data_IF_346805254541
#
_entry.id   IF_346805254541
#
_cell.length_a   1.000
_cell.length_b   1.000
_cell.length_c   1.000
_cell.angle_alpha   90.00
_cell.angle_beta   90.00
_cell.angle_gamma   90.00
#
_symmetry.space_group_name_H-M   'P 1'
#
loop_
_entity.id
_entity.type
_entity.pdbx_description
1 polymer ?
#
# COMPACT_ATOMS: atom_id res chain seq x y z
N UNK A 1 31.49 -35.77 11.47
CA UNK A 1 30.98 -34.29 11.26
C UNK A 1 29.65 -34.60 12.67
N UNK A 2 29.26 -34.23 13.42
CA UNK A 2 28.19 -34.36 14.28
C UNK A 2 27.19 -33.19 13.42
N UNK A 3 26.16 -34.27 12.97
CA UNK A 3 24.73 -33.37 12.86
C UNK A 3 24.40 -32.72 14.06
N UNK A 4 24.34 -31.48 13.90
CA UNK A 4 23.84 -30.39 14.99
C UNK A 4 22.07 -30.73 15.17
N UNK A 5 22.27 -31.53 16.07
CA UNK A 5 20.55 -31.41 16.60
C UNK A 5 19.47 -30.51 16.39
N UNK A 6 18.40 -29.96 15.48
CA UNK A 6 18.23 -28.89 15.38
C UNK A 6 17.09 -28.70 16.48
N UNK A 7 17.77 -27.30 17.57
CA UNK A 7 16.91 -27.12 18.88
C UNK A 7 15.59 -25.96 18.82
N UNK A 8 14.42 -26.55 19.44
CA UNK A 8 13.35 -25.65 19.39
C UNK A 8 13.86 -25.27 20.61
N UNK A 9 13.20 -23.57 20.49
CA UNK A 9 13.02 -23.08 21.82
C UNK A 9 12.20 -21.70 21.89
N UNK A 10 11.55 -21.12 23.01
CA UNK A 10 11.13 -19.79 22.54
C UNK A 10 12.04 -18.68 23.05
N UNK A 11 12.11 -17.51 22.20
CA UNK A 11 12.93 -16.63 21.88
C UNK A 11 12.03 -15.21 21.73
N UNK A 12 12.82 -14.20 21.94
CA UNK A 12 12.38 -12.51 21.24
C UNK A 12 13.60 -12.54 20.25
N UNK A 13 12.72 -12.61 19.22
CA UNK A 13 13.53 -12.71 17.85
C UNK A 13 13.42 -11.01 16.79
N UNK A 14 14.33 -10.39 16.93
CA UNK A 14 14.68 -8.91 16.54
C UNK A 14 14.75 -8.69 15.17
N UNK A 15 14.33 -8.44 14.11
CA UNK A 15 14.72 -7.92 12.93
C UNK A 15 14.79 -6.67 12.45
N UNK A 16 16.27 -6.28 11.81
CA UNK A 16 16.02 -4.78 11.54
C UNK A 16 16.37 -4.96 9.87
N UNK A 17 16.18 -3.75 9.22
CA UNK A 17 16.35 -3.72 7.72
C UNK A 17 16.47 -1.70 7.76
N UNK A 18 17.43 -1.69 6.50
CA UNK A 18 17.89 0.02 5.79
C UNK A 18 16.42 0.19 5.27
N UNK A 19 15.93 1.34 5.16
CA UNK A 19 14.86 2.06 4.64
C UNK A 19 15.76 2.82 3.67
N UNK A 20 15.23 1.97 2.28
CA UNK A 20 15.65 2.80 0.97
C UNK A 20 17.13 2.47 0.97
N UNK A 21 17.74 1.08 0.91
CA UNK A 21 19.53 0.82 1.03
C UNK A 21 20.01 0.86 -0.47
N UNK A 22 18.96 0.58 -1.12
CA UNK A 22 19.60 0.81 -2.69
C UNK A 22 19.67 1.85 -3.07
N UNK A 23 18.47 3.02 -2.68
CA UNK A 23 18.67 4.28 -3.36
C UNK A 23 19.96 4.78 -2.47
N UNK A 24 20.47 4.64 -1.54
CA UNK A 24 21.43 5.11 -0.65
C UNK A 24 23.02 4.47 -1.46
N UNK A 25 22.99 3.34 -2.03
CA UNK A 25 24.09 2.48 -2.45
C UNK A 25 23.85 2.96 -3.96
N UNK A 26 23.01 3.54 -4.90
CA UNK A 26 23.19 4.06 -5.99
C UNK A 26 23.41 5.78 -5.88
N UNK A 27 23.45 6.33 -5.03
CA UNK A 27 23.85 7.96 -4.77
C UNK A 27 25.04 8.04 -4.45
N UNK A 28 25.46 7.12 -3.21
CA UNK A 28 27.29 7.19 -2.86
C UNK A 28 27.02 5.79 -2.27
N UNK A 29 28.06 4.86 -2.84
CA UNK A 29 28.08 3.34 -2.05
C UNK A 29 29.31 3.66 -1.11
N UNK A 30 30.32 4.32 -0.88
CA UNK A 30 31.23 4.39 -0.42
C UNK A 30 30.79 5.22 0.87
N UNK A 31 29.96 6.35 0.94
CA UNK A 31 29.78 6.82 1.98
C UNK A 31 28.15 5.71 3.13
N UNK A 32 27.42 4.97 2.03
CA UNK A 32 26.50 4.44 2.20
C UNK A 32 26.98 3.23 2.99
N UNK A 33 27.83 2.38 2.71
CA UNK A 33 29.14 1.16 3.85
C UNK A 33 29.25 1.81 4.67
N UNK A 34 30.42 3.01 4.49
CA UNK A 34 30.74 3.32 5.67
C UNK A 34 29.71 4.00 6.84
N UNK A 35 28.44 3.97 6.32
CA UNK A 35 27.62 4.62 7.48
C UNK A 35 26.65 3.31 8.13
N UNK A 36 26.83 2.18 7.19
CA UNK A 36 26.28 0.88 7.98
C UNK A 36 27.57 0.56 8.29
N UNK A 37 28.51 0.47 8.44
CA UNK A 37 29.55 -0.34 9.33
C UNK A 37 29.51 0.70 10.45
N UNK A 38 29.57 1.64 11.00
CA UNK A 38 29.27 2.55 11.80
C UNK A 38 27.95 2.07 12.38
N UNK A 39 27.04 2.15 12.26
CA UNK A 39 25.64 1.79 12.55
C UNK A 39 25.44 0.04 12.85
N UNK A 40 26.24 -0.75 12.11
CA UNK A 40 26.11 -2.24 12.77
C UNK A 40 27.19 -2.45 13.98
N UNK A 41 27.82 -1.18 14.62
CA UNK A 41 28.77 -1.40 15.85
C UNK A 41 27.84 -1.03 16.36
N UNK A 42 26.80 0.20 16.35
CA UNK A 42 25.95 0.55 17.37
C UNK A 42 25.26 -0.71 17.71
N UNK A 43 24.63 -1.36 16.43
CA UNK A 43 23.54 -2.82 16.88
C UNK A 43 25.00 -3.69 17.72
N UNK A 44 25.87 -3.75 17.09
CA UNK A 44 26.45 -5.07 17.75
C UNK A 44 26.78 -4.76 19.42
N UNK A 45 27.05 -3.39 19.98
CA UNK A 45 27.37 -2.87 20.73
C UNK A 45 26.20 -3.39 21.83
N UNK A 46 25.12 -2.41 21.36
CA UNK A 46 23.99 -2.43 22.13
C UNK A 46 23.06 -4.11 22.35
N UNK A 47 23.13 -4.98 21.34
CA UNK A 47 22.42 -6.20 21.25
C UNK A 47 23.48 -6.90 22.92
N UNK A 48 25.09 -7.14 22.69
CA UNK A 48 25.69 -7.68 23.29
C UNK A 48 25.60 -7.72 24.95
N UNK A 49 25.34 -5.69 25.03
CA UNK A 49 25.16 -5.08 26.37
C UNK A 49 24.10 -5.90 26.76
N UNK A 50 22.83 -5.92 26.40
CA UNK A 50 21.90 -6.58 26.52
C UNK A 50 21.41 -8.36 26.53
N UNK A 51 22.42 -8.96 26.18
CA UNK A 51 22.74 -10.09 26.17
C UNK A 51 21.80 -10.76 25.18
N UNK A 52 21.97 -9.96 24.38
CA UNK A 52 21.21 -10.40 22.65
C UNK A 52 22.55 -11.47 21.90
N UNK A 53 22.32 -12.39 20.83
CA UNK A 53 23.11 -12.84 20.13
C UNK A 53 22.66 -12.16 19.01
N UNK A 54 23.91 -11.77 17.69
CA UNK A 54 23.34 -11.73 16.54
C UNK A 54 23.53 -13.03 15.59
N UNK A 55 22.47 -13.59 15.04
CA UNK A 55 22.88 -14.54 14.42
C UNK A 55 22.97 -14.62 13.36
N UNK A 56 22.07 -13.58 12.27
CA UNK A 56 22.87 -13.31 11.24
C UNK A 56 22.45 -11.68 10.63
N UNK A 57 23.54 -11.48 9.92
CA UNK A 57 23.14 -9.85 9.12
C UNK A 57 23.19 -10.02 8.06
N UNK A 58 22.53 -10.41 7.29
CA UNK A 58 22.66 -10.41 5.24
C UNK A 58 22.31 -8.69 5.17
N UNK A 59 23.12 -8.73 4.04
CA UNK A 59 23.32 -7.61 3.35
C UNK A 59 23.25 -6.05 4.16
N UNK A 60 22.23 -5.42 4.30
CA UNK A 60 21.90 -4.47 5.45
C UNK A 60 20.90 -4.73 6.34
N UNK A 61 20.45 -5.66 6.22
CA UNK A 61 19.48 -6.46 7.77
C UNK A 61 20.53 -7.14 9.08
N UNK A 62 19.75 -6.80 10.22
CA UNK A 62 20.28 -8.12 11.15
C UNK A 62 19.07 -8.37 11.81
N UNK A 63 19.78 -9.48 12.10
CA UNK A 63 18.64 -10.58 12.77
C UNK A 63 19.78 -10.98 13.97
N UNK A 64 18.45 -10.55 15.28
CA UNK A 64 19.23 -11.53 16.88
C UNK A 64 18.29 -12.01 17.32
N UNK A 65 18.58 -12.71 18.59
CA UNK A 65 18.17 -12.93 19.46
C UNK A 65 18.27 -12.37 20.50
N UNK A 66 17.13 -12.83 21.91
CA UNK A 66 17.01 -12.43 22.92
C UNK A 66 16.58 -13.36 23.54
N UNK A 67 16.61 -13.62 25.16
CA UNK A 67 16.33 -14.54 25.78
C UNK A 67 15.46 -14.08 26.64
N UNK A 68 15.44 -12.50 26.80
CA UNK A 68 14.65 -11.11 27.46
C UNK A 68 13.53 -10.25 26.61
N UNK A 69 12.45 -10.40 26.54
CA UNK A 69 12.02 -9.33 25.56
C UNK A 69 11.67 -8.10 26.17
N UNK A 70 12.17 -7.82 27.30
CA UNK A 70 12.40 -6.72 27.93
C UNK A 70 13.36 -6.13 27.44
N UNK A 71 14.84 -7.29 27.56
CA UNK A 71 15.70 -6.38 26.87
C UNK A 71 15.78 -6.12 25.43
N UNK A 72 14.81 -7.01 24.13
CA UNK A 72 15.17 -6.68 22.87
C UNK A 72 14.47 -5.11 22.68
N UNK A 73 13.50 -5.48 23.56
CA UNK A 73 12.28 -4.04 23.21
C UNK A 73 13.15 -2.78 23.57
N UNK A 74 13.90 -2.82 24.97
CA UNK A 74 14.38 -1.58 25.60
C UNK A 74 16.24 -1.15 24.36
N UNK A 75 16.62 -2.24 24.20
CA UNK A 75 17.45 -2.58 22.91
C UNK A 75 17.32 -1.62 21.61
N UNK A 76 16.29 -2.01 21.24
CA UNK A 76 15.46 -1.42 19.81
C UNK A 76 15.28 0.01 20.41
N UNK A 77 14.91 0.19 21.22
CA UNK A 77 14.81 1.85 21.64
C UNK A 77 15.89 2.77 21.95
N UNK A 78 16.96 2.59 22.46
CA UNK A 78 18.23 2.81 22.80
C UNK A 78 18.55 2.77 21.72
N UNK A 79 18.93 1.65 20.59
CA UNK A 79 19.32 1.88 19.10
C UNK A 79 18.67 3.10 18.24
N UNK A 80 17.68 3.31 18.42
CA UNK A 80 16.66 4.06 17.61
C UNK A 80 16.98 5.24 18.11
N UNK A 81 17.16 5.63 19.01
CA UNK A 81 17.36 7.38 19.82
C UNK A 81 18.99 7.67 19.47
N UNK A 82 19.72 6.91 19.20
CA UNK A 82 20.96 6.81 19.23
C UNK A 82 21.65 7.24 17.34
N UNK A 83 20.47 6.24 16.63
CA UNK A 83 20.70 6.57 15.20
C UNK A 83 20.01 8.00 14.85
N UNK A 84 19.14 8.16 15.44
CA UNK A 84 18.12 9.16 15.48
C UNK A 84 19.40 10.52 15.51
N UNK A 85 20.23 10.73 16.87
CA UNK A 85 21.25 11.40 17.07
C UNK A 85 22.27 12.00 15.57
N UNK A 86 22.56 10.52 15.68
CA UNK A 86 23.82 10.23 14.60
C UNK A 86 23.26 10.73 13.04
N UNK A 87 22.05 10.74 13.07
CA UNK A 87 21.19 10.97 11.93
C UNK A 87 21.08 12.64 11.46
N UNK A 88 20.90 13.17 13.05
CA UNK A 88 20.40 14.57 12.45
C UNK A 88 21.75 15.63 12.45
N UNK A 89 23.03 14.86 12.43
CA UNK A 89 24.66 15.41 12.15
C UNK A 89 24.45 14.74 10.43
N UNK A 90 23.89 14.39 9.72
CA UNK A 90 24.09 14.63 8.72
C UNK A 90 23.08 14.77 7.78
N UNK A 91 23.20 15.48 6.53
CA UNK A 91 22.69 15.71 5.51
C UNK A 91 20.90 14.96 4.99
N UNK A 92 20.00 15.08 4.87
CA UNK A 92 18.46 14.68 4.90
C UNK A 92 18.62 13.81 3.68
N UNK A 93 19.21 13.83 2.72
CA UNK A 93 18.90 12.65 1.72
C UNK A 93 20.49 11.20 1.72
N UNK A 94 20.91 11.58 2.84
CA UNK A 94 22.21 10.82 3.47
C UNK A 94 22.11 10.24 4.65
N UNK A 95 20.89 10.31 5.61
CA UNK A 95 19.87 9.77 6.77
C UNK A 95 19.47 8.14 6.17
N UNK A 96 20.30 7.57 7.39
CA UNK A 96 19.85 6.29 7.61
C UNK A 96 18.93 5.69 8.23
N UNK A 97 18.04 5.42 7.73
CA UNK A 97 16.93 4.89 9.09
C UNK A 97 16.97 3.31 8.85
N UNK A 98 16.79 2.93 10.34
CA UNK A 98 16.29 1.67 10.48
C UNK A 98 14.90 1.44 10.55
N UNK A 99 14.36 0.18 10.28
CA UNK A 99 13.23 -0.45 10.72
C UNK A 99 12.98 -1.68 11.82
N UNK A 100 13.27 -1.72 12.43
CA UNK A 100 12.74 -2.95 13.83
C UNK A 100 11.37 -3.78 13.96
N UNK A 101 11.64 -4.96 13.85
CA UNK A 101 10.47 -5.75 14.17
C UNK A 101 10.73 -6.84 15.81
N UNK A 102 10.01 -6.89 16.72
CA UNK A 102 9.99 -7.79 17.42
C UNK A 102 8.83 -8.66 18.01
N UNK A 103 9.51 -10.15 17.74
CA UNK A 103 8.36 -11.15 18.44
C UNK A 103 8.97 -11.90 19.12
N UNK A 104 8.01 -12.14 19.94
CA UNK A 104 7.69 -13.73 20.95
C UNK A 104 7.54 -14.85 19.81
N UNK A 105 8.16 -16.06 19.75
CA UNK A 105 7.59 -17.40 19.68
C UNK A 105 8.95 -18.34 19.27
N UNK A 106 8.06 -19.45 19.33
CA UNK A 106 8.76 -20.65 18.78
C UNK A 106 9.61 -20.59 17.80
N UNK A 107 11.06 -20.74 18.00
CA UNK A 107 11.82 -20.88 17.03
C UNK A 107 12.68 -22.05 16.85
N UNK A 108 13.21 -22.44 15.67
CA UNK A 108 14.15 -23.82 15.70
C UNK A 108 15.75 -23.16 15.63
N UNK A 109 16.44 -23.68 16.35
CA UNK A 109 17.96 -23.35 16.32
C UNK A 109 18.73 -24.16 15.31
N UNK A 110 19.49 -24.09 14.03
CA UNK A 110 19.80 -25.34 13.21
C UNK A 110 20.86 -24.43 13.27
N UNK A 111 22.49 -25.11 12.84
CA UNK A 111 23.67 -24.48 12.75
C UNK A 111 23.92 -23.59 12.71
N UNK A 112 23.64 -22.42 14.05
CA UNK A 112 23.42 -21.25 14.32
C UNK A 112 22.42 -20.45 13.70
N UNK A 113 21.35 -21.10 12.91
CA UNK A 113 21.05 -20.24 12.34
C UNK A 113 19.36 -20.53 12.94
N UNK A 114 18.39 -19.46 12.87
CA UNK A 114 17.19 -19.54 13.33
C UNK A 114 15.76 -19.82 12.13
N UNK A 115 14.92 -20.51 13.16
CA UNK A 115 14.27 -20.92 11.81
C UNK A 115 12.63 -20.61 12.23
N UNK A 116 11.30 -21.07 11.62
CA UNK A 116 9.88 -20.47 11.87
C UNK A 116 9.51 -19.49 12.10
N UNK A 117 8.39 -19.88 12.02
CA UNK A 117 7.01 -18.58 12.27
C UNK A 117 7.63 -17.62 12.75
N UNK A 118 8.00 -17.94 13.95
CA UNK A 118 9.03 -16.47 14.58
C UNK A 118 9.47 -15.44 13.98
N UNK A 119 10.52 -15.98 13.05
CA UNK A 119 11.21 -15.44 12.34
C UNK A 119 10.86 -14.53 11.48
N UNK A 120 9.58 -14.89 10.63
CA UNK A 120 8.48 -14.78 9.94
C UNK A 120 8.32 -13.37 10.17
N UNK A 121 7.13 -13.53 11.36
CA UNK A 121 6.47 -13.01 11.90
C UNK A 121 7.60 -11.59 12.28
N UNK A 122 8.52 -11.60 13.00
CA UNK A 122 9.48 -10.24 13.22
C UNK A 122 9.60 -9.82 12.00
N UNK A 123 10.15 -10.20 10.63
CA UNK A 123 10.46 -9.64 9.86
C UNK A 123 9.03 -9.32 9.28
N UNK A 124 8.32 -9.64 9.17
CA UNK A 124 6.97 -9.19 8.93
C UNK A 124 6.47 -7.41 9.93
N UNK A 125 6.90 -7.60 11.36
CA UNK A 125 6.29 -6.31 12.13
C UNK A 125 7.60 -5.81 11.34
N UNK A 126 9.00 -5.88 11.38
CA UNK A 126 9.55 -4.95 10.60
C UNK A 126 9.13 -3.91 9.57
N UNK A 127 9.01 -4.80 8.81
CA UNK A 127 8.68 -3.99 7.00
C UNK A 127 7.13 -2.69 7.36
N UNK A 128 6.60 -3.49 8.71
CA UNK A 128 4.87 -2.62 9.05
C UNK A 128 5.58 -1.28 9.60
N UNK A 129 6.81 -1.01 10.31
CA UNK A 129 7.61 0.18 11.17
C UNK A 129 7.89 0.91 10.19
N UNK A 130 7.24 2.65 10.82
CA UNK A 130 7.77 3.65 10.41
C UNK A 130 9.12 3.84 10.08
N UNK A 131 10.14 4.30 9.18
CA UNK A 131 11.23 4.65 9.27
C UNK A 131 11.97 5.55 10.79
N UNK A 132 12.82 4.99 11.00
CA UNK A 132 13.24 4.82 12.72
C UNK A 132 12.52 4.11 13.90
N UNK A 133 11.19 3.61 13.61
CA UNK A 133 10.45 3.24 14.27
C UNK A 133 10.32 1.27 14.65
N UNK A 134 9.72 1.31 15.78
CA UNK A 134 9.97 0.03 16.14
C UNK A 134 8.39 -0.73 16.20
N UNK A 135 8.38 -1.61 15.72
CA UNK A 135 6.82 -2.57 15.83
C UNK A 135 7.30 -3.89 16.50
N UNK A 136 6.22 -4.00 17.40
CA UNK A 136 6.38 -4.92 18.17
C UNK A 136 5.06 -6.55 18.05
N UNK A 137 4.85 -7.55 18.08
CA UNK A 137 4.02 -8.43 18.27
C UNK A 137 3.10 -8.34 19.45
N UNK A 138 1.73 -8.78 19.59
CA UNK A 138 1.00 -9.10 21.14
C UNK A 138 1.55 -9.20 22.39
N UNK A 139 2.19 -10.13 21.72
CA UNK A 139 2.67 -11.19 22.76
C UNK A 139 3.69 -10.52 23.34
N UNK A 140 4.53 -9.36 22.65
CA UNK A 140 5.81 -8.83 23.08
C UNK A 140 5.37 -7.85 23.80
N UNK A 141 3.90 -7.07 23.68
CA UNK A 141 3.28 -5.86 24.26
C UNK A 141 2.79 -6.65 25.44
N UNK A 142 2.51 -7.72 25.44
CA UNK A 142 1.73 -8.02 27.19
C UNK A 142 2.77 -8.49 27.90
N UNK A 143 4.16 -8.54 27.68
CA UNK A 143 5.18 -8.81 28.84
C UNK A 143 5.58 -7.60 28.74
N UNK A 144 5.97 -6.07 28.10
CA UNK A 144 6.66 -5.12 28.17
C UNK A 144 5.53 -4.07 28.50
N UNK A 145 4.26 -3.83 28.23
CA UNK A 145 3.54 -2.83 28.64
C UNK A 145 3.57 -2.08 30.08
N UNK A 146 3.72 -2.96 30.90
CA UNK A 146 3.28 -2.10 32.71
C UNK A 146 4.97 -2.49 32.95
N UNK A 147 6.58 -3.00 32.58
CA UNK A 147 7.41 -3.10 32.68
C UNK A 147 8.26 -1.90 32.23
N UNK A 148 8.07 -1.28 31.07
CA UNK A 148 8.77 -0.56 30.77
C UNK A 148 8.31 0.96 30.69
N UNK A 149 8.64 2.06 31.04
CA UNK A 149 7.94 3.70 31.08
C UNK A 149 8.26 3.92 29.30
N UNK A 150 7.20 3.39 28.50
CA UNK A 150 7.11 3.60 27.38
C UNK A 150 5.31 3.56 26.73
N UNK A 151 5.04 4.32 25.79
CA UNK A 151 3.90 4.38 24.99
C UNK A 151 3.60 3.28 23.81
N UNK A 152 2.63 3.21 23.52
CA UNK A 152 2.04 1.77 22.92
C UNK A 152 1.14 2.82 21.49
N UNK A 153 1.09 2.16 20.74
CA UNK A 153 0.27 2.47 19.49
C UNK A 153 -0.25 1.33 18.75
N UNK A 154 -1.50 1.33 19.15
CA UNK A 154 -2.32 -0.62 18.22
C UNK A 154 -2.54 -0.31 17.07
N UNK A 155 -1.87 -0.59 16.13
CA UNK A 155 -1.85 -0.76 14.92
C UNK A 155 -3.15 -1.49 13.83
N UNK A 156 -3.27 -2.36 14.54
CA UNK A 156 -4.67 -3.55 14.02
C UNK A 156 -4.00 -4.72 13.81
N UNK A 157 -4.67 -5.61 13.72
CA UNK A 157 -4.29 -6.67 12.72
C UNK A 157 -3.82 -7.00 11.31
N UNK A 158 -3.14 -7.96 11.36
CA UNK A 158 -2.08 -8.07 10.31
C UNK A 158 -2.35 -9.65 9.11
N UNK A 159 -2.08 -9.83 8.47
CA UNK A 159 -2.03 -11.06 8.27
C UNK A 159 -0.48 -11.48 7.42
N UNK A 160 0.15 -12.45 7.71
CA UNK A 160 1.06 -12.93 7.72
C UNK A 160 1.48 -13.78 6.52
N UNK A 161 2.14 -13.93 5.47
CA UNK A 161 1.77 -15.00 4.69
C UNK A 161 2.01 -17.01 5.31
N UNK A 162 2.01 -17.60 5.18
CA UNK A 162 2.03 -18.54 6.15
C UNK A 162 1.40 -18.70 7.45
N UNK A 163 0.51 -17.57 7.89
CA UNK A 163 0.35 -18.20 9.08
C UNK A 163 -1.30 -17.52 9.44
N UNK A 164 -1.89 -18.64 10.10
CA UNK A 164 -3.65 -18.83 10.41
C UNK A 164 -4.28 -17.79 10.93
N UNK A 165 -3.43 -17.13 12.39
CA UNK A 165 -3.86 -16.37 12.45
C UNK A 165 -3.70 -15.05 12.35
N UNK A 166 -4.13 -14.06 12.45
CA UNK A 166 -3.68 -12.32 12.31
C UNK A 166 -3.13 -12.23 13.02
N UNK A 167 -1.65 -11.76 13.03
CA UNK A 167 -0.94 -11.08 14.10
C UNK A 167 -1.34 -9.40 14.31
N UNK A 168 -1.73 -9.37 15.77
CA UNK A 168 -1.86 -7.95 16.14
C UNK A 168 -0.19 -7.30 16.41
N UNK A 169 -0.44 -5.77 16.16
CA UNK A 169 0.55 -5.12 15.55
C UNK A 169 0.68 -3.59 17.01
N UNK A 170 1.76 -3.75 17.57
CA UNK A 170 1.97 -2.44 18.03
C UNK A 170 2.95 -1.48 17.73
N UNK A 171 3.10 -0.68 17.68
CA UNK A 171 4.02 0.59 17.34
C UNK A 171 4.74 1.24 18.80
N UNK A 172 5.82 0.90 18.89
CA UNK A 172 6.44 1.68 20.45
C UNK A 172 6.52 3.13 20.16
N UNK A 173 6.54 3.99 20.81
CA UNK A 173 6.45 5.41 20.57
C UNK A 173 7.72 5.84 21.78
N UNK A 174 9.26 6.20 20.84
CA UNK A 174 9.98 6.53 21.83
C UNK A 174 10.26 7.94 22.11
N UNK A 175 9.35 8.67 22.33
CA UNK A 175 9.73 9.87 23.32
C UNK A 175 8.30 9.54 23.92
N UNK A 176 8.71 9.59 25.20
CA UNK A 176 7.63 10.08 26.33
C UNK A 176 6.59 10.83 26.13
N UNK A 177 5.65 10.90 25.92
CA UNK A 177 4.00 11.61 25.87
C UNK A 177 4.20 11.81 24.22
N UNK A 178 4.44 10.79 23.45
CA UNK A 178 4.19 11.15 21.97
C UNK A 178 2.90 10.32 21.85
N UNK A 179 2.13 9.73 22.93
CA UNK A 179 0.89 8.77 22.73
C UNK A 179 0.37 9.99 22.17
N UNK A 180 -0.58 9.42 20.73
CA UNK A 180 -1.09 10.39 19.94
C UNK A 180 -2.21 10.46 20.87
N UNK A 181 -3.49 11.47 21.29
CA UNK A 181 -4.14 12.07 21.98
C UNK A 181 -5.59 11.21 21.19
N UNK A 182 -6.39 10.85 21.79
CA UNK A 182 -7.55 10.37 21.53
C UNK A 182 -8.04 10.57 20.01
N UNK A 183 -8.11 12.15 19.97
CA UNK A 183 -8.28 12.89 18.79
C UNK A 183 -7.68 12.36 17.96
N UNK A 184 -6.14 12.67 17.90
CA UNK A 184 -5.07 12.35 16.78
C UNK A 184 -5.05 11.23 16.14
N UNK A 185 -5.17 10.24 17.27
CA UNK A 185 -5.89 9.11 16.77
C UNK A 185 -6.83 8.46 15.58
N UNK A 186 -7.65 9.39 16.28
CA UNK A 186 -9.28 9.61 15.36
C UNK A 186 -8.98 10.36 13.71
N UNK A 187 -8.18 11.05 14.11
CA UNK A 187 -8.06 12.16 12.67
C UNK A 187 -7.09 11.34 11.52
N UNK A 188 -5.68 10.85 12.33
CA UNK A 188 -5.23 10.33 11.40
C UNK A 188 -6.08 8.51 10.76
N UNK A 189 -6.55 8.32 11.54
CA UNK A 189 -7.45 6.86 10.74
C UNK A 189 -8.32 7.42 10.23
N UNK A 190 -9.12 8.20 10.18
CA UNK A 190 -9.94 8.89 9.10
C UNK A 190 -9.06 8.91 8.19
N UNK A 191 -8.04 10.02 8.20
CA UNK A 191 -7.44 10.44 7.12
C UNK A 191 -6.23 9.49 6.00
N UNK A 192 -6.53 8.61 6.62
CA UNK A 192 -5.94 7.12 6.23
C UNK A 192 -7.15 6.47 5.25
N UNK A 193 -8.29 6.45 5.88
CA UNK A 193 -9.24 6.25 4.78
C UNK A 193 -10.31 6.59 4.35
N UNK A 194 -9.85 8.19 4.56
CA UNK A 194 -10.45 9.09 3.40
C UNK A 194 -9.68 9.12 2.28
N UNK A 195 -7.93 8.95 2.19
CA UNK A 195 -7.11 8.82 0.89
C UNK A 195 -7.58 7.48 0.06
N UNK A 196 -8.18 6.59 0.64
CA UNK A 196 -8.73 4.69 0.01
C UNK A 196 -9.73 5.33 -0.53
N UNK A 197 -10.79 6.20 0.22
CA UNK A 197 -12.14 6.50 -0.56
C UNK A 197 -12.15 7.70 -1.57
N UNK A 198 -11.34 8.37 -1.66
CA UNK A 198 -10.69 9.15 -2.57
C UNK A 198 -10.47 8.56 -3.64
N UNK A 199 -9.37 7.71 -3.85
CA UNK A 199 -8.50 6.90 -4.68
C UNK A 199 -9.90 6.00 -5.60
N UNK A 200 -10.62 4.90 -4.74
CA UNK A 200 -11.82 4.74 -5.19
C UNK A 200 -12.80 5.62 -5.87
N UNK A 201 -13.18 6.80 -5.47
CA UNK A 201 -13.58 7.60 -6.10
C UNK A 201 -12.88 8.24 -7.32
N UNK A 202 -12.01 8.65 -7.25
CA UNK A 202 -11.17 9.48 -8.85
C UNK A 202 -10.96 8.21 -9.47
N UNK A 203 -11.18 6.88 -9.49
CA UNK A 203 -11.06 5.60 -10.58
C UNK A 203 -12.60 5.38 -10.90
N UNK A 204 -13.75 5.44 -9.84
CA UNK A 204 -14.97 5.55 -10.35
C UNK A 204 -15.64 6.93 -11.43
N UNK A 205 -14.95 8.00 -10.83
CA UNK A 205 -15.00 9.31 -12.05
C UNK A 205 -14.12 8.75 -13.27
N UNK A 206 -13.26 8.10 -13.32
CA UNK A 206 -12.09 7.81 -15.13
C UNK A 206 -12.67 6.75 -15.42
N UNK A 207 -13.85 5.93 -15.14
CA UNK A 207 -15.03 4.86 -15.66
C UNK A 207 -15.61 5.55 -15.96
N UNK A 208 -16.40 6.60 -15.55
CA UNK A 208 -17.76 7.30 -16.20
C UNK A 208 -17.05 8.07 -17.24
N UNK A 209 -16.17 8.89 -16.74
CA UNK A 209 -15.68 9.77 -18.27
C UNK A 209 -15.37 8.54 -19.48
N UNK A 210 -15.15 7.47 -19.22
CA UNK A 210 -14.71 6.67 -20.34
C UNK A 210 -15.84 6.41 -21.09
N UNK A 211 -16.81 5.96 -20.48
CA UNK A 211 -18.06 5.30 -20.41
C UNK A 211 -18.69 6.50 -21.32
N UNK A 212 -19.11 7.71 -20.93
CA UNK A 212 -19.21 8.94 -21.67
C UNK A 212 -19.13 9.23 -22.66
N UNK A 213 -17.55 9.35 -23.11
CA UNK A 213 -16.81 9.25 -24.05
C UNK A 213 -16.78 8.32 -25.19
N UNK A 214 -17.24 7.11 -24.89
CA UNK A 214 -17.37 5.65 -25.69
C UNK A 214 -18.89 5.79 -26.02
N UNK A 215 -19.84 6.47 -25.15
CA UNK A 215 -21.54 6.46 -25.96
C UNK A 215 -21.69 7.49 -26.79
N UNK A 216 -20.67 8.80 -26.61
CA UNK A 216 -21.01 9.51 -27.56
C UNK A 216 -20.34 9.41 -28.87
N UNK A 217 -19.27 8.69 -28.94
CA UNK A 217 -18.54 8.40 -29.97
C UNK A 217 -19.50 7.61 -30.66
N UNK A 218 -20.18 6.14 -30.23
CA UNK A 218 -21.13 5.42 -30.52
C UNK A 218 -22.45 6.06 -31.27
N UNK A 219 -23.00 7.32 -30.61
CA UNK A 219 -23.64 7.79 -30.85
C UNK A 219 -23.49 8.37 -32.05
N UNK A 220 -22.94 9.38 -32.20
CA UNK A 220 -22.01 10.13 -33.53
C UNK A 220 -21.93 8.86 -34.68
N UNK A 221 -21.62 7.79 -34.59
CA UNK A 221 -21.18 6.36 -35.54
C UNK A 221 -22.61 5.93 -35.97
N UNK A 222 -23.67 5.96 -34.99
CA UNK A 222 -25.20 5.77 -35.45
C UNK A 222 -25.80 6.57 -36.36
N UNK A 223 -25.87 7.95 -35.91
CA UNK A 223 -26.38 9.21 -36.61
C UNK A 223 -25.90 9.06 -37.90
N UNK A 224 -24.49 9.02 -38.36
CA UNK A 224 -23.95 9.05 -39.31
C UNK A 224 -24.56 8.16 -40.54
N UNK A 225 -24.59 7.19 -39.79
CA UNK A 225 -24.76 5.32 -40.47
C UNK A 225 -26.64 5.76 -40.93
N UNK A 226 -27.15 6.25 -40.04
CA UNK A 226 -28.60 6.61 -40.24
C UNK A 226 -28.76 7.14 -41.30
N UNK A 227 -28.08 8.74 -41.46
CA UNK A 227 -28.52 9.32 -42.09
C UNK A 227 -27.91 9.46 -43.64
N UNK A 228 -26.97 8.89 -43.95
CA UNK A 228 -26.34 8.18 -45.01
C UNK A 228 -27.10 7.20 -45.52
N UNK A 229 -28.28 5.99 -44.66
CA UNK A 229 -29.09 5.26 -45.15
C UNK A 229 -29.99 5.96 -45.80
N UNK A 230 -30.99 7.37 -45.26
CA UNK A 230 -31.91 7.89 -45.32
C UNK A 230 -31.71 8.37 -46.70
N UNK A 231 -30.05 9.20 -46.66
CA UNK A 231 -29.96 9.97 -48.41
C UNK A 231 -29.83 8.97 -49.45
N UNK A 232 -29.06 7.51 -49.05
CA UNK A 232 -29.57 6.49 -50.55
C UNK A 232 -31.02 5.80 -50.20
N UNK A 233 -31.99 6.13 -49.45
CA UNK A 233 -33.32 5.77 -49.59
C UNK A 233 -33.84 6.92 -50.58
N UNK A 234 -33.73 8.31 -49.99
CA UNK A 234 -34.33 9.86 -50.05
C UNK A 234 -33.54 9.55 -52.02
N UNK A 235 -32.80 9.15 -52.97
CA UNK A 235 -32.28 9.38 -54.33
C UNK A 235 -33.08 8.44 -54.97
N UNK A 236 -34.57 9.02 -55.27
CA UNK A 236 -35.11 8.71 -56.38
C UNK A 236 -34.65 9.15 -57.79
N UNK A 237 -34.20 8.89 -58.52
CA UNK A 237 -34.07 9.61 -59.84
C UNK A 237 -34.77 10.61 -60.33
N UNK A 238 -33.91 11.62 -60.02
CA UNK A 238 -35.26 13.49 -60.48
C UNK A 238 -35.38 12.51 -62.33
N UNK A 239 -36.44 13.18 -62.52
CA UNK A 239 -37.46 13.11 -63.92
C UNK A 239 -36.26 13.96 -64.94
N UNK A 240 -36.08 13.81 -66.17
CA UNK A 240 -35.45 14.55 -67.15
C UNK A 240 -36.30 15.48 -67.83
N UNK A 241 -37.33 15.66 -67.13
CA UNK A 241 -38.08 17.04 -68.04
C UNK A 241 -38.80 17.73 -66.39
N UNK A 242 -38.99 19.02 -66.32
CA UNK A 242 -39.28 19.88 -64.95
C UNK A 242 -40.74 19.41 -64.95
N UNK A 243 -40.24 19.19 -63.53
CA UNK A 243 -41.86 18.87 -62.97
C UNK A 243 -42.12 19.23 -61.58
N UNK A 244 -42.95 18.93 -60.77
CA UNK A 244 -43.70 19.87 -59.60
C UNK A 244 -44.44 18.74 -58.95
N UNK A 245 -44.29 18.37 -57.92
CA UNK A 245 -45.13 17.24 -57.00
C UNK A 245 -45.84 18.21 -56.55
N UNK A 246 -47.40 17.41 -56.35
CA UNK A 246 -48.37 18.68 -55.86
C UNK A 246 -48.97 17.46 -54.95
N UNK A 247 -48.91 18.09 -53.68
CA UNK A 247 -49.64 16.97 -52.87
C UNK A 247 -51.53 17.09 -52.54
N UNK A 248 -51.63 15.49 -52.38
CA UNK A 248 -53.30 15.49 -52.74
C UNK A 248 -53.73 16.95 -51.40
N UNK A 249 -54.71 17.44 -52.03
CA UNK A 249 -55.55 18.65 -50.94
C UNK A 249 -57.23 18.29 -51.71
N UNK A 250 -57.47 18.47 -49.96
CA UNK A 250 -58.76 18.05 -49.80
C UNK A 250 -59.73 18.63 -50.44
N UNK A 251 -60.74 17.87 -50.92
CA UNK A 251 -62.19 18.34 -51.72
C UNK A 251 -63.08 19.15 -50.69
N UNK A 252 -63.01 20.44 -51.45
CA UNK A 252 -63.75 21.33 -50.22
C UNK A 252 -65.53 21.76 -51.28
N UNK A 253 -65.43 20.95 -52.32
CA UNK A 253 -66.65 21.58 -53.03
C UNK A 253 -68.27 20.83 -52.07
N UNK A 254 -68.12 19.66 -51.56
CA UNK A 254 -68.79 19.26 -51.16
C UNK A 254 -69.67 18.31 -52.13
N UNK A 255 -69.21 17.78 -53.03
CA UNK A 255 -69.64 17.24 -54.13
C UNK A 255 -69.04 15.73 -54.20
N UNK A 256 -69.07 14.15 -54.10
CA UNK A 256 -68.36 13.13 -54.17
C UNK A 256 -67.99 13.39 -55.38
N UNK A 257 -68.60 12.72 -56.95
CA UNK A 257 -67.74 13.33 -57.82
C UNK A 257 -66.77 14.11 -58.41
N UNK A 258 -66.14 15.18 -57.76
CA UNK A 258 -65.28 16.20 -57.95
C UNK A 258 -64.34 15.74 -57.20
N UNK A 259 -63.93 14.35 -56.42
CA UNK A 259 -63.01 13.73 -55.42
C UNK A 259 -61.63 13.25 -56.51
N UNK A 260 -62.12 13.33 -57.80
CA UNK A 260 -61.12 12.71 -58.63
C UNK A 260 -59.77 13.95 -58.68
N UNK A 261 -60.59 15.27 -58.84
CA UNK A 261 -59.18 16.48 -58.99
C UNK A 261 -58.25 16.56 -58.10
N UNK A 262 -58.99 16.15 -56.78
CA UNK A 262 -58.13 16.47 -54.92
C UNK A 262 -57.17 15.73 -55.29
N UNK A 263 -57.04 14.25 -56.07
CA UNK A 263 -56.17 13.07 -56.26
C UNK A 263 -55.00 13.08 -57.25
N UNK A 264 -55.20 14.05 -57.87
CA UNK A 264 -54.19 14.17 -58.84
C UNK A 264 -54.88 13.35 -59.87
N UNK A 265 -54.02 13.86 -61.19
CA UNK A 265 -54.25 13.50 -62.25
C UNK A 265 -52.67 12.54 -62.03
N UNK A 266 -52.90 11.47 -62.82
CA UNK A 266 -51.22 10.22 -62.91
C UNK A 266 -51.11 10.36 -64.22
#
# INVERSE_FOLDING_TARGET
>A
MASTEARQKLAAVFVTDVVGYSRLMGDDHHATVKTLAEYREVFSSHIRKRQGRIVNAPGDSILAEFESVVDAVTCAVEIQRELSGRNNRLPEPRRMHFRIGINLGDVLIKDGELFGDGVNIAARLESLADPGGVCISRTVFDQVHTRLDLDFDYLGERKVKNIAAPVRVYKVLLEPGQAPTRRERAVRNLARSWRKVALLATAAVLVALVAILSWNLYRQSVVESALAAFEKEAAFPLPDKPSIAVLAFDNLSGNPDDQWFSDGFA
#
